data_IF_367622835611
#
_entry.id   IF_367622835611
#
_cell.length_a   1.000
_cell.length_b   1.000
_cell.length_c   1.000
_cell.angle_alpha   90.00
_cell.angle_beta   90.00
_cell.angle_gamma   90.00
#
_symmetry.space_group_name_H-M   'P 1'
#
loop_
_entity.id
_entity.type
_entity.pdbx_description
1 polymer ?
#
# COMPACT_ATOMS: atom_id res chain seq x y z
N UNK A 1 33.11 16.43 9.74
CA UNK A 1 31.99 15.69 10.64
C UNK A 1 31.02 15.28 8.84
N UNK A 2 31.02 13.99 8.67
CA UNK A 2 30.00 13.61 7.79
C UNK A 2 28.73 13.26 8.21
N UNK A 3 27.48 14.15 7.79
CA UNK A 3 26.56 13.67 8.11
C UNK A 3 25.94 12.44 7.59
N UNK A 4 26.03 11.27 8.21
CA UNK A 4 25.32 10.17 8.31
C UNK A 4 24.00 9.67 7.94
N UNK A 5 23.76 10.73 6.42
CA UNK A 5 22.28 10.59 6.51
C UNK A 5 21.94 9.10 6.16
N UNK A 6 21.06 8.35 6.69
CA UNK A 6 20.63 7.56 6.03
C UNK A 6 20.01 7.69 4.69
N UNK A 7 20.33 6.82 3.76
CA UNK A 7 19.54 6.38 2.77
C UNK A 7 18.47 5.78 2.77
N UNK A 8 18.55 5.21 3.62
CA UNK A 8 16.97 4.04 3.84
C UNK A 8 15.83 4.17 5.14
N UNK A 9 14.64 4.35 5.32
CA UNK A 9 14.14 4.45 5.90
C UNK A 9 12.72 3.28 5.90
N UNK A 10 12.41 3.06 7.11
CA UNK A 10 11.01 2.47 7.30
C UNK A 10 9.83 3.23 7.75
N UNK A 11 8.89 3.43 6.71
CA UNK A 11 7.50 4.48 7.26
C UNK A 11 6.36 3.24 7.16
N UNK A 12 6.16 3.70 8.42
CA UNK A 12 4.90 2.56 8.94
C UNK A 12 3.33 3.59 8.69
N UNK A 13 2.72 3.00 8.06
CA UNK A 13 1.04 3.35 8.13
C UNK A 13 0.10 3.07 8.55
N UNK A 14 -1.09 2.84 9.45
CA UNK A 14 -2.17 2.39 9.94
C UNK A 14 -3.12 2.89 8.81
N UNK A 15 -3.73 2.28 8.16
CA UNK A 15 -4.93 2.62 7.53
C UNK A 15 -5.86 2.80 7.85
N UNK A 16 -7.32 3.09 7.97
CA UNK A 16 -8.34 3.29 8.65
C UNK A 16 -9.54 2.03 7.51
N UNK A 17 -9.83 1.15 8.22
CA UNK A 17 -10.40 0.07 7.33
C UNK A 17 -11.78 0.29 7.74
N UNK A 18 -13.32 -0.26 6.85
CA UNK A 18 -14.31 -1.03 7.32
C UNK A 18 -14.72 -2.07 8.58
N UNK A 19 -15.81 -1.84 9.08
CA UNK A 19 -15.82 -3.36 10.02
C UNK A 19 -16.83 -4.19 9.29
N UNK A 20 -17.09 -3.76 7.93
CA UNK A 20 -18.04 -4.92 7.29
C UNK A 20 -17.50 -5.97 6.46
N UNK A 21 -18.13 -6.51 6.02
CA UNK A 21 -17.64 -7.55 4.74
C UNK A 21 -17.29 -6.93 4.00
N UNK A 22 -15.95 -6.89 3.05
CA UNK A 22 -15.41 -6.55 1.82
C UNK A 22 -15.94 -7.77 1.03
N UNK A 23 -16.08 -7.50 -0.01
CA UNK A 23 -16.58 -7.84 -1.56
C UNK A 23 -15.14 -7.98 -2.54
N UNK A 24 -15.38 -9.07 -3.39
CA UNK A 24 -14.15 -8.47 -4.28
C UNK A 24 -14.05 -7.40 -5.27
N UNK A 25 -13.31 -6.34 -5.71
CA UNK A 25 -13.22 -5.30 -6.21
C UNK A 25 -13.40 -4.44 -5.06
N UNK A 26 -13.67 -4.21 -4.06
CA UNK A 26 -14.20 -3.09 -2.70
C UNK A 26 -12.85 -2.42 -2.70
N UNK A 27 -13.26 -1.28 -2.22
CA UNK A 27 -12.16 -0.68 -1.68
C UNK A 27 -11.50 -0.82 -0.08
N UNK A 28 -10.76 -1.76 -0.24
CA UNK A 28 -10.31 -2.05 0.75
C UNK A 28 -9.60 -1.21 2.10
N UNK A 29 -9.20 -0.07 1.73
CA UNK A 29 -8.44 1.35 2.90
C UNK A 29 -9.04 2.57 1.36
N UNK A 30 -9.00 3.62 1.74
CA UNK A 30 -8.97 4.97 1.45
C UNK A 30 -7.34 5.48 0.83
N UNK A 31 -7.22 6.78 0.27
CA UNK A 31 -6.00 6.77 0.00
C UNK A 31 -5.51 7.52 1.14
N UNK A 32 -4.27 6.58 1.84
CA UNK A 32 -3.43 6.95 2.92
C UNK A 32 -2.26 7.86 2.44
N UNK A 33 -2.03 8.87 3.72
CA UNK A 33 -0.65 9.49 2.88
C UNK A 33 0.78 8.15 3.68
N UNK A 34 1.71 8.33 2.65
CA UNK A 34 2.71 7.66 3.21
C UNK A 34 3.59 8.87 3.64
N UNK A 35 4.01 9.39 4.75
CA UNK A 35 4.70 10.76 4.76
C UNK A 35 6.51 10.60 4.31
N UNK A 36 7.01 11.68 4.25
CA UNK A 36 8.77 11.88 4.05
C UNK A 36 8.69 10.53 2.91
N UNK A 37 7.98 10.39 1.99
CA UNK A 37 8.01 8.96 1.21
C UNK A 37 9.17 9.15 0.19
N UNK A 38 9.66 10.29 -0.28
CA UNK A 38 10.88 11.20 -0.87
C UNK A 38 11.60 12.42 0.26
N UNK A 39 12.92 12.44 -0.26
CA UNK A 39 13.32 13.49 0.02
C UNK A 39 13.17 14.72 -0.89
N UNK A 40 12.80 15.86 -0.48
CA UNK A 40 12.63 17.05 -1.06
C UNK A 40 11.15 17.26 -1.75
N UNK A 41 11.05 18.20 -2.06
CA UNK A 41 9.59 18.02 -2.77
C UNK A 41 9.63 17.78 -4.45
N UNK A 42 8.90 17.13 -4.45
CA UNK A 42 8.91 16.48 -6.09
C UNK A 42 9.96 15.29 -6.54
N UNK A 43 10.68 14.75 -5.12
CA UNK A 43 11.75 13.77 -5.39
C UNK A 43 11.18 12.39 -5.42
N UNK A 44 12.00 11.50 -5.43
CA UNK A 44 11.68 9.98 -5.49
C UNK A 44 12.46 9.13 -4.74
N UNK A 45 12.22 7.95 -4.70
CA UNK A 45 12.53 7.05 -4.15
C UNK A 45 12.41 5.76 -4.46
N UNK A 46 12.89 4.76 -3.86
CA UNK A 46 12.94 3.28 -4.32
C UNK A 46 12.39 2.60 -3.25
N UNK A 47 10.60 1.84 -4.17
CA UNK A 47 10.09 1.16 -2.35
C UNK A 47 10.53 -0.57 -2.81
N UNK A 48 11.86 -0.60 -1.81
CA UNK A 48 12.19 -2.82 -1.84
C UNK A 48 10.91 -3.43 -1.42
N UNK A 49 10.67 -2.98 -0.42
CA UNK A 49 10.03 -4.01 0.27
C UNK A 49 8.81 -3.79 1.02
N UNK A 50 8.01 -4.66 1.49
CA UNK A 50 6.40 -3.61 2.34
C UNK A 50 6.74 -5.58 3.37
N UNK A 51 6.48 -4.56 4.57
CA UNK A 51 6.10 -5.64 5.76
C UNK A 51 4.46 -5.32 5.89
N UNK A 52 3.83 -6.42 6.38
CA UNK A 52 2.36 -6.13 6.80
C UNK A 52 2.48 -6.60 7.88
N UNK A 53 1.69 -6.54 8.62
CA UNK A 53 0.95 -6.81 10.36
C UNK A 53 -0.20 -6.88 9.92
N UNK A 54 -0.97 -7.69 10.37
CA UNK A 54 -2.16 -8.30 10.74
C UNK A 54 -2.55 -8.60 11.76
N UNK A 55 -3.29 -7.63 12.57
CA UNK A 55 -3.49 -8.30 14.33
C UNK A 55 -4.61 -9.15 13.97
N UNK A 56 -6.21 -9.65 13.17
CA UNK A 56 -6.97 -10.08 13.07
C UNK A 56 -6.78 -11.81 12.75
N UNK A 57 -5.30 -11.66 12.25
CA UNK A 57 -5.20 -13.25 12.05
C UNK A 57 -6.16 -13.81 10.82
N UNK A 58 -6.48 -13.30 9.87
CA UNK A 58 -7.56 -13.20 8.57
C UNK A 58 -6.24 -12.93 7.26
N UNK A 59 -5.96 -13.97 6.95
CA UNK A 59 -5.54 -13.51 5.39
C UNK A 59 -6.61 -12.94 4.68
N UNK A 60 -6.02 -11.85 3.86
CA UNK A 60 -6.87 -10.84 2.95
C UNK A 60 -6.20 -10.66 2.11
N UNK A 61 -6.19 -11.04 0.43
CA UNK A 61 -5.46 -10.57 -0.68
C UNK A 61 -6.30 -9.49 -1.51
N UNK A 62 -5.00 -8.93 -1.43
CA UNK A 62 -5.63 -7.46 -1.75
C UNK A 62 -4.50 -6.31 -2.78
N UNK A 63 -4.50 -5.62 -3.53
CA UNK A 63 -4.08 -5.01 -4.83
C UNK A 63 -3.95 -3.52 -3.06
N UNK A 64 -2.21 -3.10 -3.33
CA UNK A 64 -1.85 -1.74 -3.14
C UNK A 64 -1.72 -0.99 -3.87
N UNK A 65 -2.29 0.27 -4.47
CA UNK A 65 -2.26 1.40 -5.05
C UNK A 65 -1.70 2.81 -4.86
N UNK A 66 -0.33 2.63 -5.46
CA UNK A 66 0.15 3.42 -5.14
C UNK A 66 0.54 5.07 -5.95
N UNK A 67 0.04 6.58 -5.26
CA UNK A 67 0.13 7.20 -6.32
C UNK A 67 0.53 8.75 -5.67
N UNK A 68 1.30 9.72 -6.51
CA UNK A 68 1.59 10.99 -6.12
C UNK A 68 0.49 11.80 -5.56
N UNK A 69 -0.36 11.58 -5.80
CA UNK A 69 -1.41 12.18 -5.20
C UNK A 69 -2.75 12.00 -4.26
N UNK A 70 -3.24 12.43 -3.43
CA UNK A 70 -4.12 11.63 -2.82
C UNK A 70 -5.79 11.62 -3.64
N UNK A 71 -5.99 10.26 -3.75
CA UNK A 71 -7.34 10.42 -4.60
C UNK A 71 -8.01 9.03 -4.45
N UNK A 72 -9.22 9.03 -4.26
CA UNK A 72 -9.88 7.62 -3.75
C UNK A 72 -10.73 6.43 -4.58
N UNK A 73 -9.76 5.87 -4.61
CA UNK A 73 -10.57 4.47 -5.87
C UNK A 73 -12.16 4.83 -5.54
N UNK A 74 -13.16 4.72 -4.67
CA UNK A 74 -13.94 4.83 -4.40
C UNK A 74 -14.55 5.11 -2.63
N UNK A 75 -15.89 4.79 -2.76
CA UNK A 75 -16.58 5.12 -0.91
C UNK A 75 -15.54 3.20 -0.33
N UNK A 76 -14.95 3.91 0.72
CA UNK A 76 -14.31 2.53 1.67
C UNK A 76 -15.54 1.31 2.23
N UNK A 77 -14.94 0.38 1.62
CA UNK A 77 -16.11 -1.32 1.59
C UNK A 77 -16.85 -1.08 0.69
N UNK A 78 -16.81 -0.41 -0.52
CA UNK A 78 -17.72 -0.26 -1.88
C UNK A 78 -16.78 -0.74 -2.79
N UNK A 79 -17.71 -0.69 -4.48
CA UNK A 79 -16.95 -1.32 -5.80
C UNK A 79 -15.72 -0.36 -5.97
N UNK A 80 -14.73 -0.17 -6.69
CA UNK A 80 -13.72 0.67 -6.77
C UNK A 80 -14.90 1.40 -8.42
N UNK A 81 -14.59 2.85 -8.19
CA UNK A 81 -15.32 3.95 -8.79
C UNK A 81 -16.61 4.54 -8.22
N UNK A 82 -17.07 3.55 -7.13
CA UNK A 82 -18.02 4.17 -6.23
C UNK A 82 -18.21 5.43 -6.43
N UNK A 83 -19.73 6.12 -6.07
CA UNK A 83 -19.33 7.77 -6.09
C UNK A 83 -18.78 8.39 -7.11
N UNK A 84 -18.47 8.09 -8.23
CA UNK A 84 -17.65 9.02 -9.06
C UNK A 84 -16.31 9.16 -8.70
N UNK A 85 -15.87 8.44 -7.59
CA UNK A 85 -14.84 8.57 -7.19
C UNK A 85 -13.08 8.63 -7.99
N UNK A 86 -13.34 7.61 -8.36
CA UNK A 86 -12.60 7.10 -9.27
C UNK A 86 -12.61 7.10 -11.19
N UNK A 87 -12.50 7.99 -11.85
CA UNK A 87 -12.66 8.11 -13.38
C UNK A 87 -11.14 8.28 -13.75
N UNK A 88 -11.11 7.92 -15.37
CA UNK A 88 -10.04 7.90 -16.17
C UNK A 88 -9.40 9.30 -16.21
N UNK A 89 -10.21 10.79 -15.86
CA UNK A 89 -9.37 12.06 -15.53
C UNK A 89 -8.96 12.56 -13.74
N UNK A 90 -9.47 11.58 -13.14
CA UNK A 90 -8.83 11.17 -11.52
C UNK A 90 -7.90 10.53 -11.75
N UNK A 91 -8.11 9.24 -12.17
CA UNK A 91 -6.61 8.00 -12.21
C UNK A 91 -5.39 9.00 -12.76
N UNK A 92 -5.62 9.66 -14.01
CA UNK A 92 -4.26 10.58 -14.96
C UNK A 92 -3.85 11.50 -13.40
N UNK A 93 -4.95 12.41 -13.04
CA UNK A 93 -4.90 13.42 -11.97
C UNK A 93 -3.90 12.69 -10.67
N UNK A 94 -4.34 11.98 -10.58
CA UNK A 94 -3.46 10.68 -9.20
C UNK A 94 -2.15 10.84 -9.49
N UNK A 95 -1.42 10.65 -10.35
CA UNK A 95 -0.03 10.21 -10.98
C UNK A 95 0.22 8.88 -10.48
N UNK A 96 -0.26 7.84 -11.09
CA UNK A 96 0.09 5.85 -10.76
C UNK A 96 1.60 6.48 -10.56
N UNK A 97 1.87 5.74 -9.66
CA UNK A 97 3.50 5.06 -9.03
C UNK A 97 3.49 3.30 -9.68
N UNK A 98 2.45 2.89 -9.30
CA UNK A 98 2.63 1.71 -9.40
C UNK A 98 1.75 1.07 -8.57
N UNK A 99 1.06 -0.56 -8.58
CA UNK A 99 0.56 -1.22 -8.39
C UNK A 99 1.22 -2.51 -7.56
N UNK A 100 1.33 -2.93 -6.20
CA UNK A 100 1.68 -4.19 -5.65
C UNK A 100 0.76 -5.33 -5.11
N UNK A 101 0.96 -6.64 -5.61
CA UNK A 101 0.05 -7.56 -5.70
C UNK A 101 -0.15 -8.06 -3.76
N UNK A 102 -0.29 -8.05 -2.96
CA UNK A 102 -0.49 -8.92 -1.73
C UNK A 102 -1.39 -10.28 -1.83
N UNK A 103 -0.70 -11.29 -1.90
CA UNK A 103 -1.30 -12.88 -1.95
C UNK A 103 -0.77 -12.85 -0.18
N UNK A 104 -1.01 -13.58 0.61
CA UNK A 104 -1.08 -14.18 1.76
C UNK A 104 -0.88 -15.88 1.62
N UNK A 105 -1.41 -16.15 0.80
CA UNK A 105 -1.04 -17.88 0.38
C UNK A 105 0.24 -17.91 0.67
N UNK A 106 1.27 -16.76 -0.07
CA UNK A 106 2.65 -17.35 -0.52
C UNK A 106 3.59 -16.61 0.27
N UNK A 107 3.43 -15.68 1.11
CA UNK A 107 4.44 -15.13 2.02
C UNK A 107 4.00 -14.93 3.29
N UNK A 108 2.80 -15.16 3.94
CA UNK A 108 2.51 -15.22 5.18
C UNK A 108 3.17 -16.24 6.24
N UNK A 109 3.32 -15.39 7.79
CA UNK A 109 3.51 -16.19 8.75
C UNK A 109 2.97 -16.16 9.84
N UNK A 110 2.49 -17.32 10.17
CA UNK A 110 1.31 -16.81 11.57
C UNK A 110 2.31 -16.74 12.43
N UNK A 111 1.80 -15.73 13.49
CA UNK A 111 2.23 -15.66 15.05
C UNK A 111 1.54 -15.69 16.10
N UNK A 112 0.39 -16.84 15.55
CA UNK A 112 -0.14 -17.25 16.63
C UNK A 112 -1.44 -16.49 17.41
N UNK A 113 -1.37 -15.44 17.15
CA UNK A 113 -2.78 -14.00 17.12
C UNK A 113 -2.30 -12.93 15.78
N UNK A 114 -1.70 -13.28 15.42
CA UNK A 114 -1.51 -11.89 14.42
C UNK A 114 -0.82 -12.69 13.22
N UNK A 115 -0.80 -12.49 12.18
CA UNK A 115 -0.38 -12.86 10.60
C UNK A 115 0.68 -11.54 9.96
N UNK A 116 1.77 -12.14 9.85
CA UNK A 116 2.67 -11.38 9.57
C UNK A 116 2.72 -11.54 7.80
N UNK A 117 3.02 -10.83 6.94
CA UNK A 117 3.61 -10.18 5.57
C UNK A 117 4.52 -9.46 4.73
N UNK A 118 5.64 -10.32 4.27
CA UNK A 118 6.64 -9.91 3.88
C UNK A 118 7.03 -9.90 2.52
N UNK A 119 7.11 -9.21 1.55
CA UNK A 119 7.13 -9.04 0.36
C UNK A 119 8.65 -8.37 -0.03
N UNK A 120 9.22 -8.62 -1.03
CA UNK A 120 10.59 -7.89 -1.25
C UNK A 120 10.82 -8.26 -2.66
N UNK A 121 12.30 -7.87 -3.77
CA UNK A 121 13.11 -7.87 -4.63
C UNK A 121 12.88 -9.75 -4.38
N UNK A 122 12.97 -10.31 -5.77
CA UNK A 122 13.05 -11.90 -5.83
C UNK A 122 12.94 -12.55 -4.98
N UNK A 123 12.14 -12.28 -3.80
CA UNK A 123 11.32 -13.27 -2.81
C UNK A 123 10.54 -13.88 -3.12
N UNK A 124 10.18 -14.47 -4.75
CA UNK A 124 8.72 -15.39 -5.15
C UNK A 124 9.29 -16.32 -6.34
N UNK A 125 9.03 -17.28 -5.99
CA UNK A 125 8.83 -18.58 -7.02
C UNK A 125 8.53 -18.17 -8.64
N UNK A 126 8.64 -18.52 -9.74
CA UNK A 126 8.65 -17.69 -11.15
C UNK A 126 7.34 -17.70 -11.54
N UNK A 127 6.02 -17.04 -10.48
CA UNK A 127 4.91 -16.96 -10.94
C UNK A 127 4.38 -15.68 -10.21
N UNK A 128 5.07 -15.06 -9.67
CA UNK A 128 3.94 -14.34 -8.82
C UNK A 128 5.43 -12.64 -9.06
N UNK A 129 5.14 -11.73 -9.74
CA UNK A 129 5.63 -10.59 -9.88
C UNK A 129 5.05 -9.58 -9.19
N UNK A 130 5.75 -9.51 -7.65
CA UNK A 130 5.12 -8.27 -6.68
C UNK A 130 4.84 -6.71 -7.42
N UNK A 131 5.36 -6.42 -8.47
CA UNK A 131 5.70 -5.20 -8.62
C UNK A 131 7.14 -4.56 -8.16
N UNK A 132 7.92 -5.08 -7.01
CA UNK A 132 8.86 -4.55 -6.20
C UNK A 132 10.04 -5.07 -7.47
N UNK A 133 10.81 -4.16 -7.30
CA UNK A 133 11.19 -2.57 -6.22
C UNK A 133 10.55 -1.40 -7.86
N UNK A 134 9.81 -0.07 -7.19
CA UNK A 134 9.10 0.38 -7.98
C UNK A 134 9.58 1.66 -7.28
N UNK A 135 9.57 2.86 -8.34
CA UNK A 135 9.97 4.37 -7.62
C UNK A 135 8.91 4.99 -7.60
N UNK A 136 8.68 5.52 -6.25
CA UNK A 136 7.80 6.22 -5.70
C UNK A 136 8.49 7.75 -6.17
N UNK A 137 7.48 8.70 -6.71
CA UNK A 137 7.59 10.18 -6.66
C UNK A 137 6.36 11.01 -6.18
N UNK A 138 6.82 11.44 -5.43
CA UNK A 138 5.80 12.61 -5.05
C UNK A 138 5.80 14.00 -5.71
N UNK A 139 4.00 14.61 -5.02
CA UNK A 139 3.66 15.95 -6.63
C UNK A 139 5.20 16.72 -6.06
N UNK A 140 5.04 18.31 -7.11
CA UNK A 140 6.50 19.04 -6.94
C UNK A 140 6.20 19.91 -5.73
N UNK A 141 5.28 19.79 -4.91
CA UNK A 141 5.30 20.77 -3.85
C UNK A 141 5.06 19.81 -2.58
N UNK A 142 5.43 18.26 -2.36
CA UNK A 142 5.25 17.60 -1.89
C UNK A 142 6.22 16.37 -1.83
N UNK A 143 6.73 16.20 -0.24
CA UNK A 143 7.39 15.28 -0.07
C UNK A 143 6.65 13.53 0.25
N UNK A 144 5.31 13.43 0.60
CA UNK A 144 4.47 11.97 -0.14
C UNK A 144 3.90 11.52 -0.98
N UNK A 145 3.63 10.49 -0.80
CA UNK A 145 3.38 9.43 -1.50
C UNK A 145 1.86 8.91 -0.95
N UNK A 146 1.18 8.60 -1.65
CA UNK A 146 -0.43 8.03 -1.31
C UNK A 146 -0.51 6.59 -1.53
N UNK A 147 -0.64 5.78 -0.87
CA UNK A 147 -1.94 4.12 -1.03
C UNK A 147 -3.03 4.22 -0.78
N UNK A 148 -3.65 3.30 -1.69
CA UNK A 148 -4.49 3.20 -1.15
C UNK A 148 -4.71 1.49 -1.43
N UNK A 149 -5.84 0.64 -0.87
CA UNK A 149 -5.54 -0.97 -1.30
C UNK A 149 -7.41 -1.12 -2.04
N UNK A 150 -6.95 -2.26 -2.92
CA UNK A 150 -8.52 -2.93 -3.06
C UNK A 150 -8.11 -4.43 -2.47
N UNK A 151 -10.00 -4.94 -2.49
CA UNK A 151 -9.95 -6.29 -1.80
C UNK A 151 -9.65 -7.20 -3.19
N UNK A 152 -9.44 -8.12 -2.90
CA UNK A 152 -8.90 -9.25 -3.82
C UNK A 152 -9.76 -10.88 -3.39
N UNK A 153 -10.70 -11.37 -3.51
CA UNK A 153 -11.24 -12.20 -3.12
C UNK A 153 -11.65 -12.57 -1.76
N UNK A 154 -12.27 -13.28 -0.76
CA UNK A 154 -12.66 -13.73 0.03
C UNK A 154 -13.90 -12.44 0.71
N UNK A 155 -14.33 -12.59 1.98
CA UNK A 155 -15.21 -11.42 2.43
C UNK A 155 -14.83 -11.78 3.82
N UNK A 156 -13.90 -11.08 4.10
CA UNK A 156 -13.04 -10.57 5.41
C UNK A 156 -13.96 -9.80 6.00
N UNK A 157 -13.66 -9.89 7.37
CA UNK A 157 -14.31 -8.82 8.09
C UNK A 157 -13.11 -8.28 9.27
N UNK A 158 -12.79 -7.25 9.39
CA UNK A 158 -11.48 -6.31 9.84
C UNK A 158 -11.87 -5.43 11.05
N UNK A 159 -11.18 -5.09 11.83
CA UNK A 159 -11.37 -4.26 12.74
C UNK A 159 -10.66 -2.89 11.97
N UNK A 160 -11.28 -1.70 12.61
CA UNK A 160 -11.09 -0.50 11.65
C UNK A 160 -9.24 -0.30 12.08
N UNK A 161 -8.59 -0.77 12.52
CA UNK A 161 -6.99 -0.05 12.99
C UNK A 161 -6.53 -2.00 12.88
N UNK A 162 -6.69 -3.20 12.31
CA UNK A 162 -6.15 -4.30 12.24
C UNK A 162 -4.83 -4.31 11.26
N UNK A 163 -4.44 -3.33 10.61
CA UNK A 163 -3.22 -3.53 10.03
C UNK A 163 -2.33 -2.40 9.53
N UNK A 164 -1.02 -2.48 10.00
CA UNK A 164 -0.08 -1.69 9.70
C UNK A 164 0.98 -2.21 8.76
N UNK A 165 1.56 -1.21 8.07
CA UNK A 165 1.97 -1.31 6.51
C UNK A 165 3.30 -0.85 6.78
N UNK A 166 4.81 -1.32 6.57
CA UNK A 166 5.50 -0.93 6.97
C UNK A 166 6.81 -0.72 5.31
N UNK A 167 6.81 0.67 4.77
CA UNK A 167 7.06 0.59 3.36
C UNK A 167 8.40 0.45 3.74
N UNK A 168 9.37 0.06 3.26
CA UNK A 168 11.26 -0.25 3.24
C UNK A 168 11.48 0.65 2.03
N UNK A 169 12.02 2.11 2.41
CA UNK A 169 12.20 2.86 1.27
C UNK A 169 13.85 3.26 1.09
N UNK A 170 14.14 3.15 -0.03
CA UNK A 170 15.97 3.82 -0.33
C UNK A 170 15.25 5.26 -1.14
N UNK A 171 16.04 6.07 -0.66
CA UNK A 171 16.13 7.59 -1.38
C UNK A 171 17.17 7.62 -2.21
N UNK A 172 16.99 8.58 -2.64
CA UNK A 172 17.94 8.93 -3.94
C UNK A 172 18.43 10.35 -3.78
#
# INVERSE_FOLDING_TARGET
>A
MGNNISNFSIVRVSPTLDTGAYTNDDVFFAATEIPLAVRGNGGCAMLHAITILNEDDVAHDHDLVFMQKQANLGTLNDAVGSGSLWTNALAKAAGLCGIVKIDWSTNSTDLVNNLAYHTSIGNHGAAITTGLPMMLQAEADSTSVYVAAVSRGGTPTTAADDYEYAFHIQYR
#
